data_IF_859681079019
#
_entry.id   IF_859681079019
#
_cell.length_a   1.000
_cell.length_b   1.000
_cell.length_c   1.000
_cell.angle_alpha   90.00
_cell.angle_beta   90.00
_cell.angle_gamma   90.00
#
_symmetry.space_group_name_H-M   'P 1'
#
loop_
_entity.id
_entity.type
_entity.pdbx_description
1 polymer ?
#
# COMPACT_ATOMS: atom_id res chain seq x y z
N UNK A 1 -56.50 -26.43 -52.96
CA UNK A 1 -56.47 -25.52 -51.55
C UNK A 1 -55.59 -24.28 -50.99
N UNK A 2 -54.47 -24.74 -52.19
CA UNK A 2 -53.33 -23.88 -52.13
C UNK A 2 -53.90 -21.75 -52.83
N UNK A 3 -54.38 -21.93 -53.93
CA UNK A 3 -54.72 -21.01 -54.31
C UNK A 3 -55.82 -19.89 -53.38
N UNK A 4 -56.61 -20.54 -52.47
CA UNK A 4 -57.08 -19.58 -51.78
C UNK A 4 -56.32 -19.05 -50.04
N UNK A 5 -55.30 -19.50 -50.03
CA UNK A 5 -54.28 -19.15 -49.43
C UNK A 5 -53.42 -17.82 -49.37
N UNK A 6 -52.91 -17.80 -51.09
CA UNK A 6 -51.92 -17.08 -51.79
C UNK A 6 -53.07 -15.98 -51.54
N UNK A 7 -54.59 -15.64 -51.82
CA UNK A 7 -55.50 -14.68 -52.57
C UNK A 7 -55.42 -13.43 -51.00
N UNK A 8 -55.60 -15.02 -49.47
CA UNK A 8 -55.30 -14.19 -48.39
C UNK A 8 -54.47 -13.45 -47.73
N UNK A 9 -53.21 -13.79 -48.49
CA UNK A 9 -51.85 -13.25 -47.75
C UNK A 9 -51.56 -12.49 -48.51
N UNK A 10 -52.42 -12.32 -49.69
CA UNK A 10 -52.12 -10.99 -50.77
C UNK A 10 -52.98 -9.54 -50.59
N UNK A 11 -54.12 -10.41 -50.14
CA UNK A 11 -55.31 -9.01 -49.33
C UNK A 11 -54.93 -8.56 -47.88
N UNK A 12 -54.25 -9.44 -47.50
CA UNK A 12 -53.92 -9.03 -46.10
C UNK A 12 -52.33 -7.83 -45.96
N UNK A 13 -51.91 -8.43 -47.17
CA UNK A 13 -50.52 -7.07 -46.90
C UNK A 13 -50.92 -5.85 -47.70
N UNK A 14 -52.14 -6.28 -48.50
CA UNK A 14 -52.40 -4.27 -49.23
C UNK A 14 -53.57 -3.96 -48.10
N UNK A 15 -54.21 -4.69 -47.60
CA UNK A 15 -54.70 -3.94 -46.28
C UNK A 15 -53.50 -3.38 -45.33
N UNK A 16 -52.57 -3.96 -44.67
CA UNK A 16 -51.32 -3.58 -44.19
C UNK A 16 -51.03 -2.26 -45.02
N UNK A 17 -51.00 -2.31 -45.79
CA UNK A 17 -49.58 -1.26 -46.12
C UNK A 17 -50.75 0.32 -46.27
N UNK A 18 -52.21 -0.05 -46.78
CA UNK A 18 -53.62 1.03 -46.71
C UNK A 18 -53.74 1.35 -45.45
N UNK A 19 -53.31 0.87 -44.47
CA UNK A 19 -52.79 1.40 -43.36
C UNK A 19 -51.99 2.02 -42.63
N UNK A 20 -50.92 1.42 -42.98
CA UNK A 20 -49.34 2.18 -42.83
C UNK A 20 -49.44 3.56 -43.36
N UNK A 21 -50.26 3.45 -44.70
CA UNK A 21 -50.70 5.32 -45.79
C UNK A 21 -51.23 5.79 -44.67
N UNK A 22 -52.71 5.58 -44.53
CA UNK A 22 -53.61 6.27 -43.35
C UNK A 22 -52.78 6.56 -42.15
N UNK A 23 -52.11 5.78 -41.60
CA UNK A 23 -51.42 6.38 -40.38
C UNK A 23 -50.41 7.73 -40.67
N UNK A 24 -49.78 7.64 -41.54
CA UNK A 24 -48.80 7.87 -42.37
C UNK A 24 -49.22 9.57 -42.37
N UNK A 25 -50.05 9.19 -43.35
CA UNK A 25 -51.17 10.67 -43.69
C UNK A 25 -51.88 11.78 -42.67
N UNK A 26 -52.35 11.03 -41.73
CA UNK A 26 -52.98 11.77 -40.50
C UNK A 26 -51.87 11.87 -39.40
N UNK A 27 -50.78 10.48 -39.66
CA UNK A 27 -49.28 11.86 -38.00
C UNK A 27 -49.14 12.83 -38.89
N UNK A 28 -48.83 13.02 -39.66
CA UNK A 28 -48.16 14.37 -40.56
C UNK A 28 -49.24 15.65 -40.31
N UNK A 29 -50.05 15.75 -39.18
CA UNK A 29 -50.59 17.39 -38.64
C UNK A 29 -49.97 17.97 -39.43
N UNK A 30 -50.88 19.12 -40.39
CA UNK A 30 -49.96 20.42 -40.93
C UNK A 30 -49.88 21.12 -39.92
N UNK A 31 -50.29 21.23 -38.56
CA UNK A 31 -49.67 22.16 -37.67
C UNK A 31 -48.32 21.67 -36.92
N UNK A 32 -47.46 20.83 -37.52
CA UNK A 32 -46.22 20.34 -37.04
C UNK A 32 -45.21 21.15 -38.10
N UNK A 33 -45.61 21.57 -39.37
CA UNK A 33 -45.34 22.47 -39.99
C UNK A 33 -45.42 24.01 -39.83
N UNK A 34 -46.34 24.18 -39.61
CA UNK A 34 -47.17 25.66 -38.90
C UNK A 34 -46.08 26.31 -37.48
N UNK A 35 -46.48 24.96 -37.15
CA UNK A 35 -45.63 25.26 -35.54
C UNK A 35 -44.04 25.33 -36.01
N UNK A 36 -43.38 24.61 -36.35
CA UNK A 36 -41.78 24.68 -36.51
C UNK A 36 -41.48 26.07 -37.68
N UNK A 37 -42.53 26.54 -38.36
CA UNK A 37 -42.11 27.52 -39.12
C UNK A 37 -42.22 29.23 -37.86
N UNK A 38 -43.17 29.12 -37.24
CA UNK A 38 -43.77 29.61 -35.90
C UNK A 38 -43.05 30.01 -35.37
N UNK A 39 -42.01 28.63 -34.66
CA UNK A 39 -41.35 28.24 -33.92
C UNK A 39 -39.92 28.67 -34.34
N UNK A 40 -39.62 29.00 -35.62
CA UNK A 40 -38.25 29.20 -36.51
C UNK A 40 -38.35 30.74 -36.71
N UNK A 41 -39.58 31.55 -36.75
CA UNK A 41 -39.84 32.87 -36.82
C UNK A 41 -39.56 33.19 -35.34
N UNK A 42 -39.96 33.26 -33.98
CA UNK A 42 -39.96 33.37 -32.64
C UNK A 42 -37.88 33.04 -32.50
N UNK A 43 -37.46 31.56 -32.60
CA UNK A 43 -36.20 31.91 -32.91
C UNK A 43 -35.35 32.74 -33.70
N UNK A 44 -36.02 33.45 -34.33
CA UNK A 44 -35.20 34.92 -35.53
C UNK A 44 -35.24 35.89 -34.86
N UNK A 45 -36.21 36.33 -34.05
CA UNK A 45 -36.69 37.82 -33.99
C UNK A 45 -36.07 38.52 -32.60
N UNK A 46 -35.89 37.66 -31.63
CA UNK A 46 -35.77 38.01 -30.37
C UNK A 46 -34.62 37.75 -28.87
N UNK A 47 -34.39 35.93 -29.26
CA UNK A 47 -33.80 34.80 -27.98
C UNK A 47 -32.72 34.69 -28.82
N UNK A 48 -32.30 34.04 -29.61
CA UNK A 48 -30.90 33.50 -30.22
C UNK A 48 -29.72 34.80 -29.48
N UNK A 49 -29.89 35.70 -29.76
CA UNK A 49 -29.05 36.86 -29.42
C UNK A 49 -28.96 37.18 -27.78
N UNK A 50 -29.76 36.57 -26.82
CA UNK A 50 -29.28 36.47 -25.68
C UNK A 50 -29.07 35.44 -25.21
N UNK A 51 -29.06 34.00 -26.27
CA UNK A 51 -28.77 32.63 -25.89
C UNK A 51 -27.31 32.58 -26.39
N UNK A 52 -26.86 33.31 -27.21
CA UNK A 52 -25.82 33.40 -28.03
C UNK A 52 -24.41 34.12 -26.87
N UNK A 53 -25.09 35.20 -26.17
CA UNK A 53 -24.74 36.11 -25.06
C UNK A 53 -24.82 35.66 -23.99
N UNK A 54 -25.95 34.64 -23.65
CA UNK A 54 -25.62 33.97 -22.40
C UNK A 54 -25.85 32.35 -22.04
N UNK A 55 -24.93 32.52 -21.48
CA UNK A 55 -24.02 31.18 -20.07
C UNK A 55 -24.15 29.88 -20.40
N UNK A 56 -24.82 29.57 -21.86
CA UNK A 56 -25.08 28.09 -22.14
C UNK A 56 -24.44 27.37 -24.02
N UNK A 57 -23.82 28.51 -24.21
CA UNK A 57 -22.99 27.73 -25.70
C UNK A 57 -21.91 27.85 -25.24
N UNK A 58 -20.69 27.82 -23.88
CA UNK A 58 -19.34 27.61 -23.65
C UNK A 58 -19.56 26.14 -23.08
N UNK A 59 -21.03 25.56 -22.98
CA UNK A 59 -20.80 24.11 -22.11
C UNK A 59 -21.05 22.86 -23.24
N UNK A 60 -21.44 23.40 -24.43
CA UNK A 60 -21.24 23.24 -25.92
C UNK A 60 -19.69 22.01 -26.53
N UNK A 61 -18.96 21.20 -25.79
CA UNK A 61 -17.63 21.21 -26.12
C UNK A 61 -18.01 20.69 -27.63
N UNK A 62 -16.84 21.95 -28.61
CA UNK A 62 -16.98 21.60 -29.67
C UNK A 62 -17.18 22.69 -30.59
N UNK A 63 -18.40 23.54 -30.32
CA UNK A 63 -19.12 24.07 -31.33
C UNK A 63 -18.32 24.98 -32.02
N UNK A 64 -17.27 24.99 -32.90
CA UNK A 64 -16.83 25.81 -33.77
C UNK A 64 -17.83 26.77 -34.79
N UNK A 65 -18.34 27.81 -34.27
CA UNK A 65 -19.04 29.15 -35.15
C UNK A 65 -17.84 29.78 -35.40
N UNK A 66 -18.05 29.26 -36.78
CA UNK A 66 -17.31 30.00 -37.91
C UNK A 66 -18.14 31.59 -38.28
N UNK A 67 -17.76 32.40 -37.73
CA UNK A 67 -18.34 34.00 -37.72
C UNK A 67 -17.03 34.53 -38.31
N UNK A 68 -17.56 35.99 -38.77
CA UNK A 68 -17.35 36.97 -38.90
C UNK A 68 -17.16 38.26 -38.30
N UNK A 69 -17.95 37.89 -37.14
CA UNK A 69 -18.43 39.23 -35.65
C UNK A 69 -17.18 38.87 -35.66
N UNK A 70 -16.48 39.54 -35.02
CA UNK A 70 -15.29 39.90 -34.36
C UNK A 70 -15.83 40.02 -33.04
N UNK A 71 -16.71 40.18 -32.15
CA UNK A 71 -16.94 40.25 -31.00
C UNK A 71 -17.71 38.49 -30.18
N UNK A 72 -17.84 37.54 -31.77
CA UNK A 72 -18.58 36.27 -30.97
C UNK A 72 -16.74 35.55 -31.36
N UNK A 73 -16.01 36.05 -32.40
CA UNK A 73 -14.57 35.76 -32.83
C UNK A 73 -13.58 35.93 -31.65
N UNK A 74 -14.08 37.07 -30.89
CA UNK A 74 -13.14 37.28 -29.45
C UNK A 74 -13.76 36.10 -28.52
N UNK A 75 -15.27 35.99 -28.14
CA UNK A 75 -15.56 34.93 -26.94
C UNK A 75 -15.34 33.78 -27.42
N UNK A 76 -15.28 33.07 -28.68
CA UNK A 76 -14.99 32.21 -28.91
C UNK A 76 -13.69 31.42 -28.64
N UNK A 77 -12.48 32.53 -28.89
CA UNK A 77 -11.08 32.23 -28.30
C UNK A 77 -11.08 31.46 -26.88
N UNK A 78 -11.69 32.44 -25.79
CA UNK A 78 -11.55 31.72 -24.69
C UNK A 78 -12.61 30.03 -24.39
N UNK A 79 -13.34 29.69 -25.36
CA UNK A 79 -14.07 28.84 -25.17
C UNK A 79 -12.98 27.90 -25.32
N UNK A 80 -11.91 27.56 -26.45
CA UNK A 80 -10.94 26.93 -26.94
C UNK A 80 -9.76 26.75 -25.97
N UNK A 81 -9.64 27.76 -24.80
CA UNK A 81 -8.83 27.62 -23.65
C UNK A 81 -8.10 28.33 -22.80
N UNK A 82 -7.69 28.84 -22.04
CA UNK A 82 -6.56 30.07 -21.55
C UNK A 82 -6.16 31.02 -22.93
N UNK A 83 -6.20 32.21 -22.57
CA UNK A 83 -6.15 33.32 -22.92
C UNK A 83 -5.09 34.31 -22.77
N UNK A 84 -3.97 34.66 -23.26
CA UNK A 84 -3.30 35.30 -22.04
C UNK A 84 -3.83 37.15 -22.53
N UNK A 85 -3.64 37.28 -21.63
CA UNK A 85 -3.97 38.85 -21.85
C UNK A 85 -3.18 40.08 -21.48
N UNK A 86 -2.32 39.59 -20.42
CA UNK A 86 -0.64 40.59 -20.41
C UNK A 86 0.42 39.82 -19.07
N UNK A 87 1.27 40.09 -19.02
CA UNK A 87 2.50 40.54 -18.21
C UNK A 87 2.31 40.42 -16.83
N UNK A 88 1.03 41.13 -16.80
CA UNK A 88 1.35 41.91 -14.85
C UNK A 88 -0.32 41.15 -15.00
N UNK A 89 -0.15 40.91 -13.54
CA UNK A 89 -1.73 40.18 -12.83
C UNK A 89 -3.04 40.94 -13.39
N UNK A 90 -3.74 40.38 -12.89
CA UNK A 90 -5.00 40.57 -13.98
C UNK A 90 -6.44 40.43 -12.52
N UNK A 91 -7.29 40.70 -12.85
CA UNK A 91 -8.69 40.64 -12.29
C UNK A 91 -9.94 39.65 -12.67
N UNK A 92 -10.87 39.08 -12.31
CA UNK A 92 -11.83 38.42 -12.78
C UNK A 92 -12.84 39.09 -13.95
N UNK A 93 -12.66 40.54 -13.47
CA UNK A 93 -13.72 41.53 -14.31
C UNK A 93 -13.09 41.86 -15.47
N UNK A 94 -11.61 41.72 -15.44
CA UNK A 94 -10.85 42.25 -16.94
C UNK A 94 -10.94 40.72 -18.36
N UNK A 95 -10.80 39.38 -17.36
CA UNK A 95 -11.45 38.39 -17.77
C UNK A 95 -12.57 38.03 -18.60
N UNK A 96 -13.64 38.36 -17.81
CA UNK A 96 -15.24 38.88 -17.88
C UNK A 96 -15.22 39.89 -19.16
N UNK A 97 -14.65 41.02 -19.34
CA UNK A 97 -14.68 41.78 -20.30
C UNK A 97 -14.09 41.59 -21.57
N UNK A 98 -12.80 40.81 -21.57
CA UNK A 98 -12.33 39.75 -22.64
C UNK A 98 -12.74 38.85 -23.37
N UNK A 99 -13.37 37.84 -22.38
CA UNK A 99 -13.86 36.97 -22.86
C UNK A 99 -15.91 37.33 -23.53
N UNK A 100 -16.29 38.37 -22.82
CA UNK A 100 -17.40 38.42 -22.70
C UNK A 100 -18.28 37.13 -22.26
N UNK A 101 -18.03 36.78 -21.49
CA UNK A 101 -18.43 35.65 -20.43
C UNK A 101 -18.43 35.61 -18.78
N UNK A 102 -19.82 36.03 -18.20
CA UNK A 102 -19.49 36.19 -16.64
C UNK A 102 -18.90 35.02 -15.77
N UNK A 103 -18.96 34.04 -16.74
CA UNK A 103 -18.03 32.51 -15.91
C UNK A 103 -16.23 32.66 -16.13
N UNK A 104 -15.59 33.71 -17.35
CA UNK A 104 -14.54 33.52 -17.12
C UNK A 104 -13.86 34.19 -15.72
N UNK A 105 -12.70 33.44 -15.63
CA UNK A 105 -12.11 33.49 -14.34
C UNK A 105 -10.29 33.54 -15.03
N UNK A 106 -9.78 34.81 -14.05
CA UNK A 106 -8.46 34.95 -13.76
C UNK A 106 -7.71 33.81 -13.71
N UNK A 107 -6.11 33.55 -13.83
CA UNK A 107 -5.59 32.81 -13.75
C UNK A 107 -4.17 33.13 -13.89
N UNK A 108 -3.50 34.15 -12.44
CA UNK A 108 -1.87 34.32 -12.56
C UNK A 108 -1.17 33.29 -13.17
N UNK A 109 -0.33 33.30 -13.29
CA UNK A 109 1.02 32.61 -13.74
C UNK A 109 1.74 33.19 -13.18
N UNK A 110 2.81 32.40 -11.75
CA UNK A 110 3.70 32.96 -12.04
C UNK A 110 5.12 31.58 -11.91
N UNK A 111 6.43 32.66 -11.85
CA UNK A 111 7.68 31.61 -12.53
C UNK A 111 7.35 30.51 -11.57
N UNK A 112 7.17 30.10 -10.37
CA UNK A 112 7.30 29.19 -9.50
C UNK A 112 6.42 28.21 -10.02
N UNK A 113 5.07 28.51 -10.58
CA UNK A 113 3.83 27.78 -10.85
C UNK A 113 3.89 27.69 -12.02
N UNK A 114 3.33 25.68 -12.33
CA UNK A 114 3.17 25.12 -13.84
C UNK A 114 1.35 24.90 -14.08
N UNK A 115 1.39 25.17 -15.35
CA UNK A 115 0.06 25.03 -15.51
C UNK A 115 -0.10 24.32 -16.92
N UNK A 116 -0.39 23.16 -17.18
CA UNK A 116 -0.36 22.60 -18.51
C UNK A 116 -1.83 22.38 -19.19
N UNK A 117 -1.90 23.28 -20.41
CA UNK A 117 -3.49 23.23 -20.65
C UNK A 117 -2.81 22.95 -22.53
N UNK A 118 -2.78 21.37 -22.85
CA UNK A 118 -1.99 21.45 -23.89
C UNK A 118 -0.16 21.53 -24.21
N UNK A 119 -0.10 22.66 -23.77
CA UNK A 119 1.07 23.24 -23.81
C UNK A 119 1.29 23.96 -22.11
N UNK A 120 2.59 24.34 -22.04
CA UNK A 120 2.78 24.66 -20.40
C UNK A 120 2.17 26.44 -20.89
N UNK A 121 1.34 26.81 -19.95
CA UNK A 121 0.95 28.53 -20.00
C UNK A 121 2.53 29.46 -19.67
N UNK A 122 2.42 30.23 -20.28
CA UNK A 122 3.42 31.28 -19.86
C UNK A 122 3.36 32.43 -19.13
N UNK A 123 4.19 32.71 -18.00
CA UNK A 123 4.20 33.62 -16.85
C UNK A 123 2.83 35.10 -17.46
N UNK A 124 2.68 35.27 -16.70
CA UNK A 124 1.62 36.29 -16.73
C UNK A 124 -0.13 36.11 -16.39
N UNK A 125 -1.20 36.75 -16.85
CA UNK A 125 -2.32 36.78 -16.21
C UNK A 125 -2.67 35.83 -17.71
N UNK A 126 -4.20 35.03 -17.51
CA UNK A 126 -4.81 33.96 -18.48
C UNK A 126 -6.37 34.19 -18.52
N UNK A 127 -7.14 34.54 -18.64
CA UNK A 127 -8.23 33.94 -18.85
C UNK A 127 -8.83 32.90 -19.10
N UNK A 128 -9.51 31.82 -18.12
CA UNK A 128 -9.52 30.94 -18.54
C UNK A 128 -11.29 31.04 -18.26
N UNK A 129 -12.64 30.07 -18.94
CA UNK A 129 -13.50 29.92 -19.18
C UNK A 129 -13.74 28.16 -18.13
N UNK A 130 -14.61 28.44 -16.89
CA UNK A 130 -14.29 26.98 -16.00
C UNK A 130 -13.64 26.68 -14.64
N UNK A 131 -13.73 26.35 -14.12
CA UNK A 131 -13.38 25.97 -12.61
C UNK A 131 -11.69 26.51 -12.28
N UNK A 132 -11.81 27.46 -11.47
CA UNK A 132 -10.07 27.98 -11.40
C UNK A 132 -9.30 27.07 -10.44
N UNK A 133 -8.42 26.43 -10.56
CA UNK A 133 -7.27 25.50 -9.98
C UNK A 133 -6.80 25.63 -8.21
N UNK A 134 -8.13 25.05 -7.15
CA UNK A 134 -7.44 24.64 -6.42
C UNK A 134 -6.22 24.14 -5.83
N UNK A 135 -5.29 23.58 -6.77
CA UNK A 135 -4.08 23.22 -6.57
C UNK A 135 -2.97 23.89 -5.43
N UNK A 136 -2.03 23.04 -4.56
CA UNK A 136 -1.06 23.75 -4.03
C UNK A 136 -0.04 23.79 -4.44
N UNK A 137 0.30 24.89 -5.61
CA UNK A 137 1.14 24.92 -6.86
C UNK A 137 3.04 24.58 -6.47
N UNK A 138 3.07 24.89 -5.20
CA UNK A 138 4.89 24.99 -4.47
C UNK A 138 4.90 23.06 -5.14
N UNK A 139 3.82 22.25 -4.53
CA UNK A 139 3.99 20.78 -4.28
C UNK A 139 3.22 20.36 -5.93
N UNK A 140 2.38 21.10 -6.75
CA UNK A 140 1.56 20.26 -7.46
C UNK A 140 2.13 20.82 -8.94
N UNK A 141 1.73 20.36 -9.92
CA UNK A 141 1.50 21.30 -11.34
C UNK A 141 -0.23 20.38 -11.95
N UNK A 142 -0.69 21.72 -12.22
CA UNK A 142 -2.16 21.68 -12.46
C UNK A 142 -2.16 20.99 -13.84
N UNK A 143 -2.85 20.64 -14.12
CA UNK A 143 -2.92 19.80 -15.71
C UNK A 143 -4.68 20.24 -15.76
N UNK A 144 -5.33 21.00 -16.96
CA UNK A 144 -6.08 21.66 -17.44
C UNK A 144 -6.89 21.51 -18.64
N UNK A 145 -7.58 20.58 -18.46
CA UNK A 145 -8.79 20.79 -20.08
C UNK A 145 -9.87 21.87 -19.54
N UNK A 146 -10.46 21.99 -20.80
CA UNK A 146 -11.88 22.96 -20.95
C UNK A 146 -12.31 22.58 -19.59
N UNK A 147 -13.02 21.60 -18.95
CA UNK A 147 -13.97 20.94 -18.40
C UNK A 147 -13.67 20.46 -16.86
N UNK A 148 -12.51 20.30 -16.98
CA UNK A 148 -11.12 19.57 -15.47
C UNK A 148 -10.29 20.24 -15.16
N UNK A 149 -9.64 19.95 -13.94
CA UNK A 149 -8.62 20.38 -13.56
C UNK A 149 -7.97 18.98 -12.47
N UNK A 150 -7.06 18.75 -12.69
CA UNK A 150 -6.29 17.83 -12.23
C UNK A 150 -5.40 18.28 -11.41
N UNK A 151 -4.82 18.32 -9.88
CA UNK A 151 -3.31 18.28 -9.69
C UNK A 151 -2.10 17.36 -9.71
N UNK A 152 -1.22 17.26 -9.89
CA UNK A 152 -0.06 16.31 -9.89
C UNK A 152 0.91 16.87 -9.19
N UNK A 153 1.53 15.84 -8.34
CA UNK A 153 2.10 16.28 -7.38
C UNK A 153 3.73 16.13 -8.17
N UNK A 154 4.75 17.21 -8.05
CA UNK A 154 5.83 17.24 -8.30
C UNK A 154 7.00 16.38 -7.50
N UNK A 155 6.54 16.15 -6.42
CA UNK A 155 7.17 15.16 -5.78
C UNK A 155 6.17 14.08 -5.07
N UNK A 156 6.13 12.90 -6.12
CA UNK A 156 5.27 12.15 -5.78
C UNK A 156 5.96 11.14 -4.63
N UNK A 157 6.57 10.70 -4.29
CA UNK A 157 7.63 10.37 -3.04
C UNK A 157 7.28 10.89 -1.92
N UNK A 158 6.74 12.64 -1.64
CA UNK A 158 6.34 12.90 -0.66
C UNK A 158 5.29 13.64 -0.57
N UNK A 159 4.34 13.62 -1.45
CA UNK A 159 3.45 14.69 -1.58
C UNK A 159 2.01 13.87 -2.81
N UNK A 160 0.77 13.67 -2.40
CA UNK A 160 0.11 13.45 -3.51
C UNK A 160 -1.40 14.05 -2.65
N UNK A 161 -2.45 13.40 -3.20
CA UNK A 161 -3.81 14.05 -2.56
C UNK A 161 -4.34 15.09 -4.12
N UNK A 162 -5.59 15.11 -3.96
CA UNK A 162 -6.50 15.67 -5.13
C UNK A 162 -5.94 16.75 -5.14
N UNK A 163 -5.01 17.59 -3.96
CA UNK A 163 -5.16 18.98 -4.42
C UNK A 163 -3.15 19.14 -3.89
N UNK A 164 -2.73 18.11 -3.83
CA UNK A 164 -0.73 18.35 -3.83
C UNK A 164 -0.82 18.44 -2.17
N UNK A 165 -1.73 18.40 -1.27
CA UNK A 165 -1.23 18.66 0.25
C UNK A 165 -1.55 17.68 1.66
N UNK A 166 -1.83 16.24 0.84
CA UNK A 166 -1.63 15.00 1.41
C UNK A 166 0.04 14.36 1.79
N UNK A 167 0.26 14.45 2.57
CA UNK A 167 1.62 13.60 3.07
C UNK A 167 1.31 12.15 2.61
N UNK A 168 1.92 11.52 1.59
CA UNK A 168 2.50 10.04 1.08
C UNK A 168 3.51 9.27 1.75
N UNK A 169 4.83 10.51 2.07
CA UNK A 169 5.93 9.33 2.31
C UNK A 169 5.30 8.95 4.33
N UNK A 170 6.64 7.98 4.40
CA UNK A 170 6.40 7.56 5.86
C UNK A 170 5.29 6.46 5.72
N UNK A 171 4.54 5.79 4.43
CA UNK A 171 3.28 5.29 4.77
C UNK A 171 3.22 4.61 3.20
N UNK A 172 2.35 3.37 3.24
CA UNK A 172 2.40 2.97 1.72
C UNK A 172 1.14 2.24 2.11
N UNK A 173 0.68 1.27 0.77
CA UNK A 173 -0.85 0.72 0.91
C UNK A 173 -0.55 -0.42 2.12
N UNK A 174 0.26 -1.08 2.30
CA UNK A 174 0.23 -2.33 3.59
C UNK A 174 0.61 -1.58 4.95
N UNK A 175 0.91 -0.38 4.98
CA UNK A 175 1.29 0.29 6.28
C UNK A 175 1.42 1.46 6.16
N UNK A 176 -0.26 1.90 7.48
CA UNK A 176 -0.64 3.32 7.14
C UNK A 176 -1.00 3.42 9.05
N UNK A 177 0.24 4.35 9.10
CA UNK A 177 0.67 4.28 10.30
C UNK A 177 0.84 5.82 10.66
N UNK A 178 -0.31 6.83 11.73
CA UNK A 178 -0.34 8.55 11.64
C UNK A 178 0.60 8.68 12.73
N UNK A 179 1.59 7.79 13.50
CA UNK A 179 2.46 7.95 13.71
C UNK A 179 3.81 7.74 12.94
N UNK A 180 3.50 7.10 12.13
CA UNK A 180 4.79 7.54 11.20
C UNK A 180 4.70 9.09 10.35
N UNK A 181 5.75 9.97 10.52
CA UNK A 181 5.47 11.48 9.78
C UNK A 181 7.03 11.64 9.53
N UNK A 182 7.03 12.20 8.22
CA UNK A 182 7.91 12.76 7.13
C UNK A 182 8.52 14.27 8.13
N UNK A 183 9.28 14.26 8.39
CA UNK A 183 10.19 15.38 9.33
C UNK A 183 11.03 16.20 8.14
N UNK A 184 10.94 17.41 8.94
CA UNK A 184 12.42 18.52 7.73
C UNK A 184 13.50 18.44 9.17
N UNK A 185 14.33 18.07 8.79
CA UNK A 185 15.67 18.27 9.76
C UNK A 185 16.37 19.26 9.59
N UNK A 186 15.89 20.23 8.99
CA UNK A 186 16.66 21.57 8.30
C UNK A 186 16.05 22.37 9.10
N UNK A 187 14.84 22.17 9.71
CA UNK A 187 14.00 23.37 10.65
C UNK A 187 13.53 22.66 11.30
N UNK A 188 14.49 21.17 11.82
CA UNK A 188 13.52 19.79 12.98
C UNK A 188 11.76 20.51 13.25
N UNK A 189 10.98 20.55 12.43
CA UNK A 189 9.81 19.91 12.41
C UNK A 189 8.85 18.68 11.12
N UNK A 190 7.76 18.66 11.93
CA UNK A 190 7.25 17.97 11.18
C UNK A 190 6.91 18.96 9.44
N UNK A 191 7.15 17.73 8.44
CA UNK A 191 6.61 18.23 7.14
C UNK A 191 4.97 18.67 6.85
N UNK A 192 5.34 20.19 6.54
CA UNK A 192 3.92 21.09 6.30
C UNK A 192 3.81 21.02 5.05
N UNK A 193 2.90 20.27 3.66
CA UNK A 193 3.17 20.82 2.07
C UNK A 193 2.64 22.32 2.11
N UNK A 194 1.76 22.90 2.99
CA UNK A 194 1.26 24.28 2.54
C UNK A 194 2.59 25.02 2.83
N UNK A 195 3.75 25.16 4.23
CA UNK A 195 4.07 26.15 4.65
C UNK A 195 5.63 25.82 4.43
N UNK A 196 5.95 24.63 3.85
CA UNK A 196 7.28 23.80 3.96
C UNK A 196 8.19 24.27 1.92
N UNK A 197 9.13 24.29 2.21
CA UNK A 197 10.28 25.22 0.93
C UNK A 197 10.75 24.05 0.50
N UNK A 198 10.42 23.59 -0.54
CA UNK A 198 11.39 22.25 -1.28
C UNK A 198 11.28 22.43 -2.91
N UNK A 199 12.91 22.71 -2.72
CA UNK A 199 13.21 22.46 -4.13
C UNK A 199 13.58 20.92 -4.80
N UNK A 200 13.89 20.01 -4.51
CA UNK A 200 14.17 18.83 -4.75
C UNK A 200 13.81 18.09 -3.46
N UNK A 201 13.24 16.23 -3.77
CA UNK A 201 13.07 15.67 -2.58
C UNK A 201 14.39 14.80 -2.08
N UNK A 202 15.37 15.05 -2.39
CA UNK A 202 16.91 14.38 -2.21
C UNK A 202 17.70 15.50 -1.71
N UNK A 203 16.96 16.82 -0.99
CA UNK A 203 17.88 17.76 -0.55
C UNK A 203 18.81 17.47 0.43
N UNK A 204 19.78 17.63 0.54
CA UNK A 204 20.94 17.25 1.56
C UNK A 204 21.32 18.23 2.15
N UNK A 205 21.65 18.13 3.82
CA UNK A 205 22.04 19.30 4.55
C UNK A 205 23.88 19.25 4.62
N UNK A 206 24.40 20.27 5.40
CA UNK A 206 25.91 20.19 5.56
C UNK A 206 26.43 18.91 5.72
N UNK A 207 26.12 18.11 6.32
CA UNK A 207 26.57 16.80 6.79
C UNK A 207 26.06 15.41 5.52
N UNK A 208 25.80 16.10 5.06
CA UNK A 208 25.74 15.04 3.88
C UNK A 208 24.53 13.93 4.19
N UNK A 209 23.54 13.84 4.73
CA UNK A 209 22.46 13.48 5.25
C UNK A 209 21.49 14.05 4.76
N UNK A 210 19.81 13.36 4.40
CA UNK A 210 18.54 13.96 3.70
C UNK A 210 18.19 15.03 4.36
N UNK A 211 17.69 16.26 3.83
CA UNK A 211 16.97 17.22 4.66
C UNK A 211 15.52 16.59 5.33
N UNK A 212 15.00 15.90 4.02
CA UNK A 212 13.41 15.10 4.47
C UNK A 212 13.71 13.70 4.40
N UNK A 213 13.68 13.19 5.98
CA UNK A 213 13.46 11.69 6.48
C UNK A 213 12.25 11.09 7.35
N UNK A 214 12.00 9.99 6.92
CA UNK A 214 10.71 9.53 8.32
C UNK A 214 11.36 9.66 9.50
N UNK A 215 10.51 9.50 10.21
CA UNK A 215 10.21 9.05 11.48
C UNK A 215 9.19 7.57 12.03
N UNK A 216 9.79 7.00 11.81
CA UNK A 216 9.06 5.79 11.84
C UNK A 216 8.75 5.34 13.16
N UNK A 217 7.27 5.92 14.16
CA UNK A 217 7.26 5.60 14.94
C UNK A 217 5.50 4.65 15.32
N UNK A 218 5.59 4.15 14.69
CA UNK A 218 4.37 3.36 13.94
C UNK A 218 4.84 1.88 14.45
N UNK A 219 3.80 1.20 14.80
CA UNK A 219 4.04 0.05 15.00
C UNK A 219 3.43 -1.33 14.48
N UNK A 220 3.74 -2.46 14.42
CA UNK A 220 3.05 -3.34 14.05
C UNK A 220 2.41 -4.32 14.76
N UNK A 221 1.94 -5.51 14.39
CA UNK A 221 0.77 -6.47 14.97
C UNK A 221 1.45 -7.44 16.32
N UNK A 222 2.64 -7.45 16.20
CA UNK A 222 3.92 -7.60 17.43
C UNK A 222 3.95 -6.44 18.20
N UNK A 223 3.78 -5.43 18.02
CA UNK A 223 4.20 -4.55 18.86
C UNK A 223 5.89 -3.73 18.56
N UNK A 224 6.39 -4.19 17.37
CA UNK A 224 7.60 -3.63 17.16
C UNK A 224 7.42 -2.40 16.24
N UNK A 225 8.83 -1.69 16.27
CA UNK A 225 8.99 -0.17 15.82
C UNK A 225 8.98 -0.77 13.90
N UNK A 226 8.17 -0.16 13.39
CA UNK A 226 8.57 -0.22 11.78
C UNK A 226 10.16 0.71 11.45
N UNK A 227 10.49 0.10 10.59
CA UNK A 227 11.84 0.87 9.93
C UNK A 227 12.01 1.28 8.25
N UNK A 228 13.02 1.98 8.21
CA UNK A 228 13.37 2.58 7.17
C UNK A 228 13.44 1.60 5.72
N UNK A 229 12.98 1.28 4.80
CA UNK A 229 13.07 0.75 3.85
C UNK A 229 14.02 0.45 3.21
N UNK A 230 15.26 -0.53 3.02
CA UNK A 230 16.47 -0.22 2.29
C UNK A 230 16.56 0.84 1.61
N UNK A 231 16.36 0.20 -0.06
CA UNK A 231 15.97 0.89 -1.17
C UNK A 231 15.04 2.08 -0.87
N UNK A 232 14.33 2.41 -0.19
CA UNK A 232 13.42 3.78 -0.06
C UNK A 232 13.27 4.65 1.27
N UNK A 233 13.82 5.49 1.19
CA UNK A 233 13.81 6.16 2.63
C UNK A 233 12.37 6.92 3.10
N UNK A 234 11.31 7.00 2.03
CA UNK A 234 10.09 7.23 2.55
C UNK A 234 9.26 6.28 2.88
N UNK A 235 9.45 4.60 2.72
CA UNK A 235 8.91 3.52 2.52
C UNK A 235 9.05 2.96 4.32
N UNK A 236 8.36 2.63 4.66
CA UNK A 236 8.45 2.01 6.12
C UNK A 236 7.99 0.18 5.45
N UNK A 237 9.10 -0.34 6.63
CA UNK A 237 9.25 -1.05 6.26
C UNK A 237 9.55 -2.61 7.90
N UNK A 238 8.50 -3.60 7.76
CA UNK A 238 8.76 -4.66 8.72
C UNK A 238 9.96 -5.20 9.29
N UNK A 239 10.19 -5.18 10.49
CA UNK A 239 11.97 -5.28 10.87
C UNK A 239 11.76 -6.45 10.54
N UNK A 240 12.15 -7.39 9.52
CA UNK A 240 12.76 -8.99 9.36
C UNK A 240 13.37 -9.28 10.26
N UNK A 241 14.40 -8.85 10.86
CA UNK A 241 15.16 -9.28 11.66
C UNK A 241 13.97 -9.64 13.15
N UNK A 242 13.49 -8.96 13.23
CA UNK A 242 12.10 -9.10 14.98
C UNK A 242 11.09 -9.30 14.53
N UNK A 243 10.83 -9.81 13.25
CA UNK A 243 9.88 -10.81 13.12
C UNK A 243 9.03 -12.07 13.49
N UNK A 244 10.05 -12.33 14.66
CA UNK A 244 9.70 -13.92 15.61
C UNK A 244 9.81 -13.07 17.11
N UNK A 245 9.68 -11.82 17.13
CA UNK A 245 9.32 -11.69 18.26
C UNK A 245 9.02 -10.41 18.81
N UNK A 246 8.14 -9.92 20.10
CA UNK A 246 6.97 -9.39 20.20
C UNK A 246 7.72 -7.86 21.27
N UNK A 247 7.64 -7.00 20.97
CA UNK A 247 8.19 -5.79 21.97
C UNK A 247 9.10 -5.57 21.81
N UNK A 248 10.44 -5.75 20.76
CA UNK A 248 11.62 -5.65 20.48
C UNK A 248 11.88 -4.31 21.04
N UNK A 249 12.86 -3.63 21.30
CA UNK A 249 13.47 -2.54 21.20
C UNK A 249 14.30 -1.85 20.10
N UNK A 250 13.94 -0.93 20.01
CA UNK A 250 14.66 -0.41 18.35
C UNK A 250 16.06 -0.32 17.90
N UNK A 251 16.59 -0.72 18.84
CA UNK A 251 18.16 -0.88 18.55
C UNK A 251 18.18 -2.31 17.90
N UNK A 252 17.34 -3.10 17.68
CA UNK A 252 17.03 -4.34 16.80
C UNK A 252 16.67 -4.12 15.69
N UNK A 253 17.73 -4.74 14.84
CA UNK A 253 17.10 -4.77 13.03
C UNK A 253 17.82 -5.15 12.23
N UNK A 254 17.97 -4.84 10.94
CA UNK A 254 18.42 -5.32 9.72
C UNK A 254 19.53 -3.97 9.22
N UNK A 255 21.15 -4.57 9.71
CA UNK A 255 22.02 -3.30 8.87
C UNK A 255 22.28 -3.94 7.75
N UNK A 256 22.04 -3.11 6.74
CA UNK A 256 22.27 -3.02 5.28
C UNK A 256 23.77 -2.67 5.25
N UNK A 257 24.19 -4.15 4.57
CA UNK A 257 26.15 -3.75 4.30
C UNK A 257 25.99 -2.74 2.97
N UNK A 258 27.17 -1.81 3.35
CA UNK A 258 27.29 -0.59 1.99
C UNK A 258 26.80 -1.12 0.30
N UNK A 259 27.42 -2.65 0.20
CA UNK A 259 26.92 -3.21 -1.12
C UNK A 259 25.09 -2.93 -1.46
N UNK A 260 24.80 -2.52 -0.06
CA UNK A 260 22.77 -2.65 -0.63
C UNK A 260 22.63 -4.10 -1.18
N UNK A 261 23.39 -4.99 -1.45
CA UNK A 261 23.08 -6.69 -1.84
C UNK A 261 22.86 -7.55 -0.79
N UNK A 262 23.86 -7.34 0.79
CA UNK A 262 23.56 -8.09 1.89
C UNK A 262 22.91 -7.13 2.98
N UNK A 263 22.66 -7.98 4.31
CA UNK A 263 21.64 -7.50 5.31
C UNK A 263 22.78 -8.43 6.11
N UNK A 264 22.81 -8.27 7.82
CA UNK A 264 22.76 -8.72 8.56
C UNK A 264 21.55 -8.58 10.18
N UNK A 265 21.26 -9.54 10.30
CA UNK A 265 20.31 -9.26 11.93
C UNK A 265 21.28 -9.20 12.63
N UNK A 266 21.07 -7.94 13.37
CA UNK A 266 21.45 -7.06 14.84
C UNK A 266 20.55 -7.36 15.53
N UNK A 267 20.78 -8.39 16.65
CA UNK A 267 20.05 -8.65 17.73
C UNK A 267 20.28 -8.03 19.21
N UNK A 268 21.23 -6.66 18.95
CA UNK A 268 21.68 -5.81 19.78
C UNK A 268 21.88 -7.25 20.77
N UNK A 269 22.70 -5.81 22.08
CA UNK A 269 22.89 -6.55 23.23
C UNK A 269 22.31 -7.71 24.22
N UNK A 270 22.82 -8.52 24.08
CA UNK A 270 21.78 -9.48 24.27
C UNK A 270 22.02 -9.73 26.03
N UNK A 271 22.43 -8.89 26.56
CA UNK A 271 21.98 -8.93 28.31
C UNK A 271 20.94 -7.54 28.46
N UNK A 272 20.67 -6.73 27.16
CA UNK A 272 19.85 -6.13 27.23
C UNK A 272 18.42 -5.93 26.34
N UNK A 273 18.91 -6.96 25.01
CA UNK A 273 17.80 -7.69 24.29
C UNK A 273 17.11 -8.64 24.96
N UNK A 274 17.80 -9.38 25.72
CA UNK A 274 17.87 -11.00 25.06
C UNK A 274 17.38 -11.53 23.88
N UNK A 275 18.03 -11.28 23.20
CA UNK A 275 17.51 -11.85 21.77
C UNK A 275 18.86 -12.32 21.04
N UNK A 276 18.91 -12.99 20.57
CA UNK A 276 20.11 -13.97 19.62
C UNK A 276 18.97 -14.21 18.47
N UNK A 277 20.57 -14.08 16.87
CA UNK A 277 20.36 -14.97 16.01
C UNK A 277 19.75 -16.41 16.20
N UNK A 278 18.48 -16.53 15.45
CA UNK A 278 17.50 -18.12 16.34
C UNK A 278 18.91 -19.05 15.43
N UNK A 279 19.69 -18.91 14.34
CA UNK A 279 20.72 -19.85 13.99
C UNK A 279 22.14 -18.94 14.67
N UNK A 280 23.03 -19.75 15.53
CA UNK A 280 23.90 -18.79 15.73
C UNK A 280 25.20 -18.64 14.84
N UNK A 281 25.35 -19.54 13.67
CA UNK A 281 26.25 -19.51 12.75
C UNK A 281 25.27 -18.79 11.59
N UNK A 282 24.55 -18.12 11.50
CA UNK A 282 23.93 -17.62 10.48
C UNK A 282 23.27 -15.88 10.86
N UNK A 283 24.30 -14.89 11.13
CA UNK A 283 23.92 -13.94 10.75
C UNK A 283 22.92 -12.84 10.39
N UNK A 284 22.09 -13.60 8.90
CA UNK A 284 20.73 -13.35 8.52
C UNK A 284 19.90 -13.60 9.24
N UNK A 285 19.69 -14.91 10.16
CA UNK A 285 19.00 -15.42 10.93
C UNK A 285 17.79 -14.06 11.86
N UNK A 286 16.96 -14.70 11.86
CA UNK A 286 15.97 -13.82 12.59
C UNK A 286 16.39 -13.48 14.29
N UNK A 287 16.13 -12.36 14.89
CA UNK A 287 16.18 -12.42 16.44
C UNK A 287 15.26 -13.16 17.19
N UNK A 288 15.12 -14.03 18.13
CA UNK A 288 14.70 -14.90 19.07
C UNK A 288 15.22 -14.79 20.18
N UNK A 289 14.42 -15.36 20.99
CA UNK A 289 14.58 -15.40 22.60
C UNK A 289 15.29 -17.02 22.63
N UNK A 290 14.82 -17.61 21.82
CA UNK A 290 15.00 -18.97 21.37
C UNK A 290 16.49 -19.43 20.71
N UNK A 291 17.60 -20.14 20.51
CA UNK A 291 18.35 -20.39 19.79
C UNK A 291 18.05 -21.44 19.56
N UNK A 292 18.26 -22.14 18.08
CA UNK A 292 18.55 -23.53 17.52
C UNK A 292 19.65 -23.64 17.94
N UNK A 293 20.36 -24.55 18.18
CA UNK A 293 21.84 -25.26 17.75
C UNK A 293 21.64 -26.34 17.25
N UNK A 294 22.06 -26.24 16.04
CA UNK A 294 22.57 -27.79 15.51
C UNK A 294 23.30 -28.29 16.34
N UNK A 295 23.01 -29.69 16.54
CA UNK A 295 23.77 -30.02 17.92
C UNK A 295 24.44 -30.50 17.18
N UNK A 296 25.99 -30.58 18.13
CA UNK A 296 27.68 -30.88 17.72
C UNK A 296 26.85 -32.50 16.59
N UNK A 297 27.58 -32.04 15.48
CA UNK A 297 27.95 -33.08 14.28
C UNK A 297 28.45 -34.27 15.07
N UNK A 298 27.94 -35.06 15.58
CA UNK A 298 28.45 -36.36 16.30
C UNK A 298 29.02 -37.04 15.34
N UNK A 299 30.18 -36.69 14.81
CA UNK A 299 31.25 -37.53 13.61
C UNK A 299 30.63 -39.50 14.54
N UNK A 300 30.24 -40.00 13.75
CA UNK A 300 29.55 -41.53 14.70
C UNK A 300 29.64 -42.12 13.23
N UNK A 301 30.35 -42.89 12.79
CA UNK A 301 29.99 -44.25 12.21
C UNK A 301 29.56 -43.97 10.38
N UNK A 302 30.34 -44.34 9.58
CA UNK A 302 30.00 -44.45 7.91
C UNK A 302 28.40 -45.46 7.91
N UNK A 303 27.72 -45.60 8.79
CA UNK A 303 26.25 -46.25 8.95
C UNK A 303 25.08 -45.84 9.13
N UNK A 304 25.04 -44.98 9.69
CA UNK A 304 23.77 -44.44 10.43
C UNK A 304 23.86 -43.00 10.25
N UNK A 305 22.52 -42.35 9.49
CA UNK A 305 22.39 -41.12 8.86
C UNK A 305 21.29 -40.44 10.19
N UNK A 306 22.00 -39.90 11.32
CA UNK A 306 21.22 -39.59 12.19
C UNK A 306 21.72 -37.85 12.11
N UNK A 307 21.84 -36.95 11.25
CA UNK A 307 22.07 -35.59 10.61
C UNK A 307 21.48 -34.57 10.89
N UNK A 308 19.81 -35.09 11.42
CA UNK A 308 19.09 -34.54 11.19
C UNK A 308 18.51 -34.13 13.06
N UNK A 309 18.81 -34.27 13.96
CA UNK A 309 18.52 -33.61 15.48
C UNK A 309 18.74 -32.56 15.76
N UNK A 310 17.63 -31.63 15.17
CA UNK A 310 17.91 -30.05 16.34
C UNK A 310 17.67 -29.96 17.41
N UNK A 311 18.31 -28.94 18.39
CA UNK A 311 18.28 -28.83 19.36
C UNK A 311 17.15 -27.30 19.33
N UNK A 312 16.10 -27.53 20.30
CA UNK A 312 15.68 -26.58 20.33
C UNK A 312 15.64 -25.77 22.18
N UNK A 313 15.96 -24.86 22.28
CA UNK A 313 16.06 -24.37 24.01
C UNK A 313 15.12 -23.48 24.14
N UNK A 314 14.43 -24.02 24.77
CA UNK A 314 12.81 -23.54 25.29
C UNK A 314 12.96 -22.68 26.54
N UNK A 315 12.81 -21.09 26.98
CA UNK A 315 13.31 -20.44 28.39
C UNK A 315 11.59 -20.75 28.92
N UNK A 316 11.72 -21.53 30.17
CA UNK A 316 10.43 -20.87 31.04
C UNK A 316 10.68 -20.54 32.39
N UNK A 317 9.98 -20.01 32.93
CA UNK A 317 9.60 -19.15 34.11
C UNK A 317 9.51 -20.62 35.15
N UNK A 318 10.28 -20.72 36.58
CA UNK A 318 10.15 -21.70 36.96
C UNK A 318 10.57 -21.62 38.59
N UNK A 319 9.72 -21.55 40.14
CA UNK A 319 9.68 -21.29 40.64
C UNK A 319 11.02 -21.83 41.51
N UNK A 320 11.22 -20.86 42.76
CA UNK A 320 12.32 -21.02 43.37
C UNK A 320 11.63 -21.28 45.54
N UNK A 321 12.25 -22.09 46.05
CA UNK A 321 11.91 -21.33 47.57
C UNK A 321 11.77 -20.05 47.88
N UNK A 322 12.80 -19.29 46.91
CA UNK A 322 12.93 -18.10 47.17
C UNK A 322 12.02 -16.56 46.30
N UNK A 323 11.18 -17.34 45.37
CA UNK A 323 9.93 -17.30 44.27
C UNK A 323 9.07 -16.21 45.53
N UNK A 324 8.24 -15.53 44.98
CA UNK A 324 7.10 -15.05 45.41
C UNK A 324 6.33 -16.27 45.32
N UNK A 325 4.78 -16.34 46.10
CA UNK A 325 4.04 -17.40 46.53
C UNK A 325 2.79 -17.69 45.09
N UNK A 326 2.84 -16.16 44.44
CA UNK A 326 2.25 -16.03 43.20
C UNK A 326 2.69 -16.70 42.39
N UNK A 327 3.83 -17.33 41.81
CA UNK A 327 5.16 -18.00 40.99
C UNK A 327 4.61 -19.06 41.63
N UNK A 328 4.31 -20.00 42.57
CA UNK A 328 4.30 -21.35 43.14
C UNK A 328 2.63 -22.09 42.48
N UNK A 329 1.94 -21.40 42.41
CA UNK A 329 0.45 -21.48 41.23
C UNK A 329 0.46 -21.25 40.08
N UNK A 330 1.29 -20.38 39.25
CA UNK A 330 1.76 -20.33 37.68
C UNK A 330 2.80 -20.84 37.10
N UNK A 331 3.92 -21.54 37.62
CA UNK A 331 4.85 -22.17 37.35
C UNK A 331 5.45 -23.36 37.82
N UNK A 332 6.36 -24.02 37.13
CA UNK A 332 6.59 -25.42 37.33
C UNK A 332 7.91 -25.31 38.76
N UNK A 333 8.49 -25.94 39.29
CA UNK A 333 9.76 -25.81 40.58
C UNK A 333 10.92 -26.04 39.59
N UNK A 334 11.89 -25.58 40.14
CA UNK A 334 13.43 -25.42 39.11
C UNK A 334 14.17 -26.82 39.34
N UNK A 335 14.49 -27.14 38.20
CA UNK A 335 15.46 -28.35 38.75
C UNK A 335 16.64 -28.23 39.76
N UNK A 336 16.56 -29.00 40.88
CA UNK A 336 17.70 -28.90 41.96
C UNK A 336 18.69 -29.18 41.41
N UNK A 337 19.50 -29.41 40.43
CA UNK A 337 20.80 -29.39 39.67
C UNK A 337 21.51 -28.17 38.97
N UNK A 338 20.18 -27.10 38.75
CA UNK A 338 20.48 -25.95 38.28
C UNK A 338 20.09 -24.43 39.05
N UNK A 339 19.95 -24.76 40.20
CA UNK A 339 19.75 -23.44 41.41
C UNK A 339 21.09 -22.87 41.67
N UNK A 340 21.90 -22.27 40.49
CA UNK A 340 22.15 -21.21 41.11
C UNK A 340 22.31 -19.65 41.39
N UNK A 341 21.64 -19.55 42.52
CA UNK A 341 21.09 -18.16 42.80
C UNK A 341 19.67 -17.88 42.90
N UNK A 342 19.34 -16.45 42.75
CA UNK A 342 18.04 -15.72 42.48
C UNK A 342 17.52 -16.12 40.77
N UNK A 343 17.71 -16.91 40.05
CA UNK A 343 17.17 -17.21 38.71
C UNK A 343 16.09 -17.95 38.83
N UNK A 344 15.07 -17.11 38.41
CA UNK A 344 13.73 -17.79 38.17
C UNK A 344 13.62 -18.56 36.33
N UNK A 345 14.64 -18.06 35.69
CA UNK A 345 14.56 -18.66 34.20
C UNK A 345 15.65 -19.88 33.82
N UNK A 346 14.66 -20.66 33.57
CA UNK A 346 15.60 -21.80 33.10
C UNK A 346 15.26 -22.74 31.31
N UNK A 347 16.08 -23.30 31.02
CA UNK A 347 15.32 -23.71 29.67
C UNK A 347 15.91 -25.16 29.86
N UNK A 348 14.51 -25.73 28.59
CA UNK A 348 13.89 -27.09 28.37
C UNK A 348 14.76 -27.13 26.99
N UNK A 349 15.41 -28.32 26.70
CA UNK A 349 16.27 -28.23 25.47
C UNK A 349 15.26 -29.58 24.96
N UNK A 350 14.56 -29.11 24.03
CA UNK A 350 13.87 -30.21 23.46
C UNK A 350 14.78 -30.73 21.77
N UNK A 351 14.89 -32.04 22.01
CA UNK A 351 15.53 -32.37 20.49
C UNK A 351 14.84 -33.11 19.69
N UNK A 352 15.01 -32.47 18.45
CA UNK A 352 13.06 -32.58 17.38
C UNK A 352 14.57 -32.93 16.18
N UNK A 353 13.24 -33.21 14.90
CA UNK A 353 14.09 -34.20 13.86
C UNK A 353 12.92 -33.81 12.97
N UNK A 354 13.47 -33.08 11.54
CA UNK A 354 12.57 -32.96 10.45
C UNK A 354 12.01 -34.38 9.77
N UNK A 355 12.58 -35.53 10.08
CA UNK A 355 12.85 -36.64 9.31
C UNK A 355 11.79 -37.55 10.39
N UNK A 356 10.42 -37.70 9.34
CA UNK A 356 9.31 -38.30 9.52
C UNK A 356 9.45 -39.84 9.81
N UNK A 357 10.49 -40.14 9.64
CA UNK A 357 10.80 -41.62 9.98
C UNK A 357 11.67 -41.98 10.97
N UNK A 358 12.41 -40.94 11.41
CA UNK A 358 13.49 -40.43 12.77
C UNK A 358 12.88 -40.86 13.93
N UNK A 359 13.76 -41.95 15.03
CA UNK A 359 13.25 -42.52 16.31
C UNK A 359 13.42 -41.12 16.93
N UNK A 360 12.32 -40.28 17.65
CA UNK A 360 12.72 -39.56 18.46
C UNK A 360 12.47 -40.75 20.05
N UNK A 361 13.51 -40.78 20.63
CA UNK A 361 13.55 -41.37 21.85
C UNK A 361 12.98 -40.50 22.97
N UNK A 362 11.87 -41.07 23.78
CA UNK A 362 11.65 -40.00 24.65
C UNK A 362 12.48 -39.94 25.68
N UNK A 363 12.82 -38.69 26.36
CA UNK A 363 13.64 -38.68 27.37
C UNK A 363 13.87 -39.52 28.58
N UNK A 364 12.40 -40.40 28.51
CA UNK A 364 12.57 -41.51 29.92
C UNK A 364 12.19 -42.87 29.24
N UNK A 365 12.47 -43.08 28.05
CA UNK A 365 12.61 -43.98 27.42
C UNK A 365 13.55 -44.79 27.85
N UNK A 366 14.54 -45.16 28.71
CA UNK A 366 15.74 -45.48 29.66
C UNK A 366 14.78 -45.92 30.75
N UNK A 367 14.01 -45.07 31.32
CA UNK A 367 13.53 -45.14 32.43
C UNK A 367 12.02 -46.26 32.31
N UNK A 368 11.59 -46.06 31.29
CA UNK A 368 10.53 -47.12 30.95
C UNK A 368 10.70 -48.75 30.48
N UNK A 369 12.68 -48.29 30.35
CA UNK A 369 12.85 -50.15 29.90
C UNK A 369 12.73 -50.82 31.38
N UNK A 370 11.95 -52.10 31.44
CA UNK A 370 11.87 -53.39 32.44
C UNK A 370 13.57 -53.62 32.47
N UNK A 371 13.80 -52.73 33.68
CA UNK A 371 15.01 -53.14 34.66
C UNK A 371 15.71 -54.55 34.17
N UNK A 372 17.29 -54.70 33.77
CA UNK A 372 17.74 -55.69 33.25
C UNK A 372 17.39 -56.42 34.22
N UNK A 373 16.42 -57.59 33.28
CA UNK A 373 16.11 -59.12 33.97
C UNK A 373 17.87 -59.84 33.70
N UNK A 374 18.40 -59.68 34.47
CA UNK A 374 19.52 -60.75 34.53
C UNK A 374 18.95 -62.14 34.62
N UNK A 375 19.02 -62.83 33.08
CA UNK A 375 18.78 -64.38 33.34
C UNK A 375 20.50 -64.77 33.64
N UNK A 376 20.22 -65.04 35.32
CA UNK A 376 21.52 -66.20 35.40
C UNK A 376 21.33 -67.53 34.31
N UNK A 377 21.66 -67.63 32.89
CA UNK A 377 21.89 -68.52 32.33
C UNK A 377 22.76 -70.01 33.10
N UNK A 378 22.51 -71.28 34.04
CA UNK A 378 23.11 -72.32 34.75
C UNK A 378 23.54 -72.94 32.97
N UNK A 379 23.35 -73.03 31.86
CA UNK A 379 24.21 -73.42 30.95
C UNK A 379 24.48 -72.86 29.99
N UNK A 380 26.22 -72.84 29.84
CA UNK A 380 26.82 -72.28 28.57
C UNK A 380 26.51 -72.28 27.28
N UNK A 381 25.96 -71.34 27.01
CA UNK A 381 25.48 -70.97 25.31
C UNK A 381 25.21 -70.02 24.86
N UNK A 382 25.88 -68.84 24.22
CA UNK A 382 25.55 -67.66 23.21
C UNK A 382 24.69 -67.55 23.53
N UNK A 383 23.76 -66.41 23.60
CA UNK A 383 22.43 -65.51 24.06
C UNK A 383 22.74 -64.22 23.05
N UNK A 384 22.30 -64.60 21.49
CA UNK A 384 21.93 -63.30 20.59
C UNK A 384 21.18 -62.56 21.23
N UNK A 385 21.67 -61.18 21.19
CA UNK A 385 20.32 -60.06 21.53
C UNK A 385 19.22 -60.09 20.53
N UNK A 386 18.20 -60.34 21.39
CA UNK A 386 17.14 -60.40 20.92
C UNK A 386 16.30 -59.17 21.25
N UNK A 387 16.11 -57.63 20.70
CA UNK A 387 15.88 -56.61 20.73
C UNK A 387 13.92 -56.97 21.09
N UNK A 388 13.12 -56.50 22.33
CA UNK A 388 11.79 -57.08 22.37
C UNK A 388 11.35 -55.40 20.87
N UNK A 389 10.18 -55.83 20.62
CA UNK A 389 9.14 -54.76 19.62
C UNK A 389 9.19 -53.56 19.93
N UNK A 390 9.08 -52.41 18.92
CA UNK A 390 9.12 -51.42 18.99
C UNK A 390 7.06 -51.37 18.66
N UNK A 391 6.68 -50.63 19.66
CA UNK A 391 5.56 -50.34 19.27
C UNK A 391 5.25 -48.87 18.68
N UNK A 392 5.48 -48.65 17.44
CA UNK A 392 5.25 -47.65 16.68
C UNK A 392 4.08 -46.75 17.15
N UNK A 393 4.37 -45.59 17.80
CA UNK A 393 3.21 -44.60 17.92
C UNK A 393 3.64 -43.40 16.88
N UNK A 394 2.61 -43.61 16.05
CA UNK A 394 2.28 -42.46 14.87
C UNK A 394 1.84 -41.64 15.62
N UNK A 395 2.69 -40.29 15.55
CA UNK A 395 1.54 -38.98 16.07
C UNK A 395 1.28 -38.11 14.67
N UNK A 396 0.36 -38.52 14.48
CA UNK A 396 -0.21 -37.54 13.36
C UNK A 396 -0.03 -36.15 13.75
N UNK A 397 0.27 -35.30 13.21
CA UNK A 397 0.59 -33.66 13.69
C UNK A 397 -0.16 -33.14 12.95
N UNK A 398 -1.48 -33.19 12.76
CA UNK A 398 -2.55 -32.70 11.96
C UNK A 398 -4.07 -32.10 13.02
N UNK A 399 -3.13 -31.68 14.10
CA UNK A 399 -4.15 -30.41 15.07
C UNK A 399 -2.92 -29.53 15.44
N UNK A 400 -3.05 -28.13 15.47
CA UNK A 400 -2.76 -26.93 15.45
C UNK A 400 -1.12 -26.72 15.88
#
# INVERSE_FOLDING_TARGET
MEWRMFLLVLLSSLALILLIYLLYYYSFEPKIAEDNKRMAEKLRDTDLSSLLNGSSINNIPQLNLITTNAVVALANKCGKGPVFIGSKDATDSECIKTCLSSTAKVLNVRDDHTFYYSVILKRGAHCIIGPRPECNMRMTRALMTINSVTCRSRFPSLVGGPLGTQVVACNNLVINDPKNVLWDYKYDTQFDPDLTILDHEDEKLPDGSYRFRCKFRGKDARNNSYVQHPNNRFHPFRNYCTANAYGTLDEMGAIISDDKRSFVCDCGNPERTRMYNMFPNDPKSQCSPHTLKAGPAEKKDPGHEMNTKQILSVPYKCFTTKSPIDDIANYMPCPRDKIKGNTVLQKVELQFTEDKDSLIEHPFYNDMLPEKLEYISLFGTKTTKLTPYGTKLKYNSNVF
#
